data_IF_157963648414
#
_entry.id   IF_157963648414
#
_cell.length_a   1.000
_cell.length_b   1.000
_cell.length_c   1.000
_cell.angle_alpha   90.00
_cell.angle_beta   90.00
_cell.angle_gamma   90.00
#
_symmetry.space_group_name_H-M   'P 1'
#
loop_
_entity.id
_entity.type
_entity.pdbx_description
1 polymer ?
#
# COMPACT_ATOMS: atom_id res chain seq x y z
N UNK A 1 -15.53 12.27 1.74
CA UNK A 1 -15.06 11.20 2.26
C UNK A 1 -15.69 10.20 2.66
N UNK A 2 -16.40 8.65 2.61
CA UNK A 2 -17.35 7.93 3.25
C UNK A 2 -17.23 6.93 4.36
N UNK A 3 -15.42 6.94 4.14
CA UNK A 3 -14.49 6.25 6.25
C UNK A 3 -15.29 6.67 7.11
N UNK A 4 -15.38 8.10 7.62
CA UNK A 4 -15.62 8.42 8.73
C UNK A 4 -17.41 7.50 8.91
N UNK A 5 -17.84 8.05 8.20
CA UNK A 5 -19.65 7.65 8.59
C UNK A 5 -19.56 6.20 9.06
N UNK A 6 -18.37 5.37 8.77
CA UNK A 6 -18.52 3.69 9.30
C UNK A 6 -17.35 3.80 10.04
N UNK A 7 -16.95 4.63 10.95
CA UNK A 7 -15.96 5.09 11.88
C UNK A 7 -14.97 4.60 11.46
N UNK A 8 -14.28 4.58 10.27
CA UNK A 8 -13.10 4.12 9.94
C UNK A 8 -12.28 5.36 9.43
N UNK A 9 -10.94 5.88 10.33
CA UNK A 9 -10.15 6.70 10.43
C UNK A 9 -9.49 6.04 9.07
N UNK A 10 -9.41 7.77 8.93
CA UNK A 10 -8.35 7.74 7.30
C UNK A 10 -6.88 8.57 7.46
N UNK A 11 -6.24 7.79 7.12
CA UNK A 11 -4.78 8.00 6.91
C UNK A 11 -4.36 8.49 5.79
N UNK A 12 -3.51 9.69 5.34
CA UNK A 12 -2.72 10.18 4.31
C UNK A 12 -1.70 9.35 4.39
N UNK A 13 -0.96 8.89 2.77
CA UNK A 13 0.41 8.36 2.93
C UNK A 13 1.04 8.50 1.71
N UNK A 14 1.91 9.20 1.71
CA UNK A 14 3.34 9.33 0.75
C UNK A 14 3.20 7.65 -0.68
N UNK A 15 2.29 8.04 -1.71
CA UNK A 15 2.73 6.96 -2.39
C UNK A 15 4.47 6.68 -3.51
N UNK A 16 5.21 7.45 -3.12
CA UNK A 16 6.78 7.93 -3.70
C UNK A 16 6.90 6.55 -3.34
N UNK A 17 7.32 5.66 -4.68
CA UNK A 17 8.32 4.50 -4.75
C UNK A 17 7.49 3.71 -4.45
N UNK A 18 5.90 2.88 -4.69
CA UNK A 18 5.24 1.82 -4.50
C UNK A 18 5.09 1.28 -5.49
N UNK A 19 5.13 1.87 -6.96
CA UNK A 19 4.80 0.95 -8.59
C UNK A 19 6.52 0.88 -9.08
N UNK A 20 7.59 1.42 -8.49
CA UNK A 20 8.75 1.34 -9.03
C UNK A 20 10.13 1.53 -8.36
N UNK A 21 9.90 0.07 -7.73
CA UNK A 21 10.74 -0.36 -6.44
C UNK A 21 10.84 -1.48 -6.28
N UNK A 22 12.36 -1.97 -6.24
CA UNK A 22 13.08 -3.16 -5.83
C UNK A 22 11.68 -4.06 -4.98
N UNK A 23 11.40 -3.56 -4.06
CA UNK A 23 10.12 -4.07 -2.83
C UNK A 23 9.05 -4.56 -3.44
N UNK A 24 8.65 -3.65 -4.55
CA UNK A 24 7.06 -4.06 -5.22
C UNK A 24 7.81 -4.98 -6.40
N UNK A 25 8.52 -5.16 -6.73
CA UNK A 25 9.37 -6.21 -7.51
C UNK A 25 8.89 -7.80 -7.00
N UNK A 26 9.85 -7.66 -6.38
CA UNK A 26 9.78 -8.58 -4.97
C UNK A 26 8.57 -8.92 -4.46
N UNK A 27 7.84 -8.06 -4.08
CA UNK A 27 6.60 -8.86 -3.55
C UNK A 27 5.56 -9.57 -4.66
N UNK A 28 6.05 -8.80 -6.17
CA UNK A 28 5.19 -9.79 -6.64
C UNK A 28 5.45 -10.51 -7.37
N UNK A 29 6.68 -11.12 -7.55
CA UNK A 29 7.38 -11.78 -7.87
C UNK A 29 8.05 -13.21 -6.62
N UNK A 30 7.57 -13.01 -5.49
CA UNK A 30 8.41 -13.61 -4.41
C UNK A 30 6.83 -14.20 -3.94
N UNK A 31 6.37 -13.46 -4.02
CA UNK A 31 4.56 -13.60 -3.02
C UNK A 31 3.02 -14.11 -4.19
N UNK A 32 3.78 -13.85 -5.55
CA UNK A 32 2.56 -13.44 -6.63
C UNK A 32 1.39 -12.42 -6.30
N UNK A 33 1.97 -11.78 -6.44
CA UNK A 33 0.90 -10.41 -6.25
C UNK A 33 1.06 -9.77 -7.31
N UNK A 34 -0.37 -9.13 -8.25
CA UNK A 34 -0.52 -8.40 -9.34
C UNK A 34 -0.11 -7.15 -8.62
N UNK A 35 0.14 -6.11 -9.65
CA UNK A 35 0.62 -5.28 -9.36
C UNK A 35 0.21 -3.91 -8.70
N UNK A 36 -1.62 -3.67 -9.06
CA UNK A 36 -1.59 -3.35 -8.06
C UNK A 36 -2.08 -3.76 -6.24
N UNK A 37 -2.01 -4.84 -6.13
CA UNK A 37 -1.92 -5.37 -4.83
C UNK A 37 -0.77 -4.96 -4.05
N UNK A 38 0.24 -5.20 -4.77
CA UNK A 38 1.60 -4.84 -4.60
C UNK A 38 1.57 -3.26 -4.01
N UNK A 39 1.61 -2.70 -4.37
CA UNK A 39 1.55 -1.09 -4.31
C UNK A 39 0.60 -0.90 -3.39
N UNK A 40 -0.87 -1.36 -3.01
CA UNK A 40 -1.26 -1.00 -2.16
C UNK A 40 -1.15 -2.11 -0.54
N UNK A 41 -0.55 -2.98 -0.75
CA UNK A 41 0.08 -3.62 0.52
C UNK A 41 1.64 -2.82 0.76
N UNK A 42 2.02 -2.35 0.06
CA UNK A 42 3.82 -1.16 0.63
C UNK A 42 3.11 0.19 1.04
N UNK A 43 1.97 0.56 0.62
CA UNK A 43 0.81 1.50 1.12
C UNK A 43 0.69 1.62 2.69
N UNK A 44 0.10 0.34 2.89
CA UNK A 44 -0.27 0.00 4.36
C UNK A 44 0.64 -0.21 4.73
N UNK A 45 1.30 -1.35 4.46
CA UNK A 45 2.85 -1.28 5.33
C UNK A 45 3.66 0.09 5.62
N UNK A 46 3.66 0.88 5.22
CA UNK A 46 4.02 2.60 5.36
C UNK A 46 3.30 3.26 6.33
N UNK A 47 1.78 2.96 6.02
CA UNK A 47 0.72 3.64 7.33
C UNK A 47 0.33 3.27 8.11
N UNK A 48 1.31 1.83 8.59
CA UNK A 48 1.50 0.68 9.96
C UNK A 48 2.64 1.58 10.43
N UNK A 49 3.78 2.07 9.88
CA UNK A 49 5.03 2.39 10.21
C UNK A 49 5.24 3.49 11.64
N UNK A 50 4.58 4.65 10.65
CA UNK A 50 4.54 5.61 10.61
C UNK A 50 3.57 6.24 11.95
#
# INVERSE_FOLDING_TARGET
IKAPLYSIETKYVNPRGTTNSIEHDELMKGYGLNRHTASAYLIALRGLTH
#
